data_IF_293712908904
#
_entry.id   IF_293712908904
#
_cell.length_a   1.000
_cell.length_b   1.000
_cell.length_c   1.000
_cell.angle_alpha   90.00
_cell.angle_beta   90.00
_cell.angle_gamma   90.00
#
_symmetry.space_group_name_H-M   'P 1'
#
loop_
_entity.id
_entity.type
_entity.pdbx_description
1 polymer ?
#
# COMPACT_ATOMS: atom_id res chain seq x y z
N UNK A 1 9.50 -32.47 6.20
CA UNK A 1 8.03 -32.11 5.92
C UNK A 1 8.58 -30.64 6.32
N UNK A 2 7.85 -29.54 5.19
CA UNK A 2 7.97 -28.12 5.41
C UNK A 2 6.46 -27.79 6.05
N UNK A 3 6.18 -27.86 7.56
CA UNK A 3 5.41 -27.38 7.60
C UNK A 3 4.31 -26.19 7.15
N UNK A 4 3.25 -26.10 6.94
CA UNK A 4 2.44 -25.21 5.98
C UNK A 4 2.46 -23.91 6.49
N UNK A 5 2.82 -23.76 7.92
CA UNK A 5 2.81 -22.79 8.77
C UNK A 5 4.16 -21.68 8.43
N UNK A 6 5.45 -22.22 8.57
CA UNK A 6 6.74 -21.86 8.38
C UNK A 6 7.13 -20.97 6.82
N UNK A 7 6.34 -22.10 5.83
CA UNK A 7 5.96 -21.48 4.14
C UNK A 7 5.04 -19.95 4.90
N UNK A 8 4.08 -20.36 5.14
CA UNK A 8 3.27 -19.09 5.12
C UNK A 8 4.01 -17.80 5.75
N UNK A 9 4.99 -18.17 6.93
CA UNK A 9 5.31 -16.95 7.11
C UNK A 9 6.47 -16.84 6.60
N UNK A 10 7.01 -17.53 6.04
CA UNK A 10 8.42 -17.13 4.93
C UNK A 10 7.95 -16.13 3.45
N UNK A 11 7.01 -16.59 3.10
CA UNK A 11 6.14 -15.57 1.81
C UNK A 11 5.89 -14.22 2.43
N UNK A 12 5.49 -14.35 3.85
CA UNK A 12 4.88 -13.20 3.89
C UNK A 12 5.74 -12.03 4.30
N UNK A 13 6.69 -12.58 5.12
CA UNK A 13 8.03 -11.59 5.58
C UNK A 13 8.83 -11.14 4.11
N UNK A 14 9.47 -12.34 3.18
CA UNK A 14 9.60 -11.73 1.74
C UNK A 14 8.85 -10.68 0.85
N UNK A 15 7.52 -11.46 1.00
CA UNK A 15 6.51 -10.52 0.48
C UNK A 15 6.22 -8.60 1.04
N UNK A 16 6.25 -8.28 2.23
CA UNK A 16 6.19 -7.82 2.95
C UNK A 16 7.74 -7.02 2.91
N UNK A 17 8.74 -7.41 3.28
CA UNK A 17 9.80 -6.32 2.99
C UNK A 17 9.92 -6.23 1.59
N UNK A 18 10.04 -6.97 0.24
CA UNK A 18 10.27 -6.58 -0.87
C UNK A 18 9.09 -5.18 -1.42
N UNK A 19 8.08 -5.17 -0.39
CA UNK A 19 6.64 -4.28 -0.41
C UNK A 19 7.84 -3.07 0.08
N UNK A 20 7.91 -2.90 1.63
CA UNK A 20 8.40 -1.83 1.85
C UNK A 20 9.66 -1.25 1.40
N UNK A 21 10.48 -2.18 0.67
CA UNK A 21 11.39 -1.35 0.12
C UNK A 21 10.97 -0.66 -1.27
N UNK A 22 10.28 -1.46 -1.74
CA UNK A 22 9.67 -0.81 -3.06
C UNK A 22 8.79 0.38 -2.96
N UNK A 23 7.73 0.17 -2.02
CA UNK A 23 7.75 1.64 -1.04
C UNK A 23 8.50 2.57 -0.82
N UNK A 24 9.79 2.63 -0.26
CA UNK A 24 10.91 3.51 0.12
C UNK A 24 11.36 3.85 -1.14
N UNK A 25 11.78 3.18 -2.04
CA UNK A 25 12.32 3.53 -3.37
C UNK A 25 11.22 4.48 -4.09
N UNK A 26 10.24 4.07 -4.13
CA UNK A 26 9.21 4.84 -4.55
C UNK A 26 8.94 6.27 -4.06
N UNK A 27 8.89 6.53 -3.01
CA UNK A 27 9.24 7.57 -1.99
C UNK A 27 10.06 8.37 -2.04
N UNK A 28 10.97 7.80 -2.31
CA UNK A 28 12.14 8.47 -2.60
C UNK A 28 12.31 8.89 -4.17
N UNK A 29 11.75 8.42 -5.11
CA UNK A 29 11.79 8.61 -6.42
C UNK A 29 10.92 10.05 -6.47
N UNK A 30 9.31 10.09 -5.67
CA UNK A 30 8.64 11.04 -6.18
C UNK A 30 8.79 11.99 -4.75
N UNK A 31 9.93 11.75 -4.18
CA UNK A 31 9.97 13.19 -2.64
C UNK A 31 9.97 14.53 -3.26
N UNK A 32 8.28 14.87 -2.35
CA UNK A 32 8.02 16.63 -2.78
C UNK A 32 6.84 16.49 -3.86
N UNK A 33 6.80 15.46 -4.51
CA UNK A 33 5.71 15.26 -5.43
C UNK A 33 4.09 14.84 -4.43
N UNK A 34 3.03 15.29 -4.48
CA UNK A 34 1.65 14.62 -3.62
C UNK A 34 1.35 13.49 -3.82
N UNK A 35 1.77 12.49 -4.96
CA UNK A 35 1.96 10.98 -5.06
C UNK A 35 3.25 10.62 -4.10
N UNK A 36 4.18 10.92 -3.49
CA UNK A 36 5.36 10.59 -2.64
C UNK A 36 4.41 10.60 -0.92
N UNK A 37 3.55 12.01 -0.98
CA UNK A 37 3.04 12.33 0.41
C UNK A 37 1.95 11.29 0.80
N UNK A 38 1.26 10.95 -0.65
CA UNK A 38 -0.20 9.88 -0.60
C UNK A 38 0.68 8.00 -0.51
N UNK A 39 2.01 7.90 -0.82
CA UNK A 39 3.01 6.39 -0.65
C UNK A 39 3.01 6.39 0.58
N UNK A 40 3.10 7.71 1.79
CA UNK A 40 3.57 7.47 2.66
C UNK A 40 2.36 7.28 3.81
N UNK A 41 1.02 8.14 3.52
CA UNK A 41 -0.48 7.78 3.80
C UNK A 41 -0.78 5.62 3.98
N UNK A 42 -0.32 5.37 2.61
CA UNK A 42 -0.45 4.07 1.97
C UNK A 42 0.40 3.30 3.11
N UNK A 43 1.52 3.37 3.41
CA UNK A 43 2.63 2.80 4.26
C UNK A 43 2.17 2.60 5.60
N UNK A 44 1.64 3.52 6.03
CA UNK A 44 1.46 3.65 7.49
C UNK A 44 0.01 2.91 7.44
N UNK A 45 -0.86 2.73 6.48
CA UNK A 45 -2.16 2.20 6.17
C UNK A 45 -1.63 0.41 6.42
N UNK A 46 -0.91 0.19 5.55
CA UNK A 46 -0.96 -1.28 5.19
C UNK A 46 0.15 -1.85 6.81
N UNK A 47 1.00 -0.71 7.20
CA UNK A 47 1.45 -1.08 8.50
C UNK A 47 0.81 -1.39 9.14
N UNK A 48 -0.54 -0.91 9.95
CA UNK A 48 -1.47 -0.91 10.72
C UNK A 48 -2.47 -2.24 10.29
N UNK A 49 -2.96 -2.61 8.97
CA UNK A 49 -3.50 -3.65 8.52
C UNK A 49 -2.54 -5.32 8.67
N UNK A 50 -1.41 -5.06 8.68
CA UNK A 50 -0.76 -5.94 9.27
C UNK A 50 -0.80 -6.36 10.43
N UNK A 51 -0.53 -5.21 11.75
CA UNK A 51 -0.29 -5.41 12.51
C UNK A 51 -2.62 -5.69 13.03
N UNK A 52 -3.56 -5.76 12.43
CA UNK A 52 -4.58 -5.97 12.59
C UNK A 52 -4.70 -7.48 12.16
N UNK A 53 -4.38 -7.79 11.03
CA UNK A 53 -4.00 -9.22 10.49
C UNK A 53 -3.42 -10.24 11.89
N UNK A 54 -2.17 -9.68 11.94
CA UNK A 54 -1.26 -11.01 12.97
C UNK A 54 -2.28 -10.81 14.50
N UNK A 55 -3.05 -9.59 14.38
CA UNK A 55 -3.79 -9.60 16.07
C UNK A 55 -4.92 -10.88 15.92
N UNK A 56 -5.83 -11.07 14.82
CA UNK A 56 -6.32 -12.30 14.04
C UNK A 56 -6.31 -13.41 14.58
N UNK A 57 -5.02 -13.42 14.01
CA UNK A 57 -3.95 -14.83 14.29
C UNK A 57 -4.36 -15.20 15.91
N UNK A 58 -4.32 -14.19 17.27
CA UNK A 58 -4.50 -14.20 18.51
C UNK A 58 -5.82 -14.11 18.74
N UNK A 59 -6.86 -13.55 18.14
CA UNK A 59 -8.04 -13.50 18.95
C UNK A 59 -8.94 -14.26 17.62
N UNK A 60 -9.23 -15.91 18.23
CA UNK A 60 -10.18 -16.26 17.70
C UNK A 60 -11.10 -16.43 16.70
N UNK A 61 -12.41 -15.33 17.56
CA UNK A 61 -13.84 -15.23 17.05
C UNK A 61 -13.73 -13.80 16.52
N UNK A 62 -14.18 -13.53 15.59
CA UNK A 62 -13.99 -11.60 14.93
C UNK A 62 -15.58 -11.93 14.74
N UNK A 63 -16.39 -10.89 15.09
CA UNK A 63 -17.26 -10.77 15.02
C UNK A 63 -17.82 -9.93 13.34
N UNK A 64 -19.12 -10.57 12.96
CA UNK A 64 -19.29 -10.27 11.51
C UNK A 64 -19.20 -8.85 11.16
N UNK A 65 -19.14 -7.68 12.04
CA UNK A 65 -18.87 -6.16 11.77
C UNK A 65 -17.39 -5.89 11.54
N UNK A 66 -16.96 -6.55 11.69
CA UNK A 66 -15.19 -6.42 12.15
C UNK A 66 -14.95 -7.11 10.74
N UNK A 67 -15.55 -7.83 9.86
CA UNK A 67 -15.28 -8.01 8.34
C UNK A 67 -16.03 -7.37 7.39
N UNK A 68 -17.18 -6.66 7.85
CA UNK A 68 -17.53 -5.92 7.08
C UNK A 68 -16.31 -4.00 6.52
N UNK A 69 -16.24 -4.35 8.25
CA UNK A 69 -15.27 -2.91 8.13
C UNK A 69 -14.07 -3.32 7.00
N UNK A 70 -13.48 -4.45 7.02
CA UNK A 70 -12.33 -4.80 6.54
C UNK A 70 -11.96 -4.64 5.17
N UNK A 71 -13.55 -5.48 4.97
CA UNK A 71 -14.01 -5.53 3.14
C UNK A 71 -13.99 -3.89 2.94
N UNK A 72 -15.08 -2.96 3.53
CA UNK A 72 -14.80 -1.65 3.18
C UNK A 72 -13.40 -1.09 2.97
N UNK A 73 -12.56 -1.30 3.73
CA UNK A 73 -11.67 -0.89 4.03
C UNK A 73 -10.39 -0.94 3.06
N UNK A 74 -10.44 -2.53 2.17
CA UNK A 74 -9.75 -3.09 1.15
C UNK A 74 -10.24 -2.21 -0.40
N UNK A 75 -11.78 -2.19 -0.27
CA UNK A 75 -12.43 -1.26 -1.25
C UNK A 75 -11.98 0.17 -1.34
N UNK A 76 -11.64 0.57 -0.56
CA UNK A 76 -11.20 2.10 -0.32
C UNK A 76 -9.88 2.34 -0.50
N UNK A 77 -9.26 1.84 -0.01
CA UNK A 77 -7.43 1.08 -0.85
C UNK A 77 -7.74 0.68 -1.94
N UNK A 78 -8.46 0.14 -3.29
CA UNK A 78 -8.70 0.09 -4.58
C UNK A 78 -9.07 1.08 -4.88
N UNK A 79 -10.09 2.16 -4.60
CA UNK A 79 -10.34 2.92 -5.02
C UNK A 79 -9.15 4.36 -4.89
N UNK A 80 -8.15 4.16 -3.71
CA UNK A 80 -7.17 5.20 -3.34
C UNK A 80 -6.35 5.19 -4.66
N UNK A 81 -5.92 4.14 -4.42
CA UNK A 81 -4.52 3.70 -5.67
C UNK A 81 -5.00 4.09 -7.15
N UNK A 82 -6.27 3.52 -7.32
CA UNK A 82 -6.60 4.23 -8.50
C UNK A 82 -6.58 5.24 -8.55
N UNK A 83 -7.35 6.49 -8.29
CA UNK A 83 -7.27 8.04 -7.71
C UNK A 83 -5.53 8.19 -7.85
N UNK A 84 -4.39 7.48 -7.35
CA UNK A 84 -3.38 8.11 -7.28
C UNK A 84 -2.74 7.68 -8.68
N UNK A 85 -3.03 6.30 -9.45
CA UNK A 85 -2.89 6.04 -10.50
C UNK A 85 -2.98 7.23 -11.61
N UNK A 86 -4.21 7.71 -11.43
CA UNK A 86 -5.18 8.27 -12.37
C UNK A 86 -4.09 10.11 -12.39
N UNK A 87 -4.16 10.50 -11.00
CA UNK A 87 -3.19 11.54 -10.72
C UNK A 87 -1.95 11.23 -11.47
N UNK A 88 -1.11 11.01 -11.19
CA UNK A 88 0.32 10.06 -11.72
C UNK A 88 0.34 10.26 -13.05
N UNK A 89 -0.65 9.59 -14.13
CA UNK A 89 -0.75 9.61 -15.33
C UNK A 89 -1.06 11.03 -15.92
N UNK A 90 -2.26 11.84 -15.12
CA UNK A 90 -2.28 12.97 -15.58
C UNK A 90 -1.25 13.88 -15.54
N UNK A 91 -0.64 14.23 -14.60
CA UNK A 91 1.19 14.60 -14.53
C UNK A 91 1.84 14.22 -15.24
N UNK A 92 2.21 13.21 -15.85
CA UNK A 92 2.53 12.39 -17.03
C UNK A 92 2.55 13.00 -18.39
N UNK A 93 1.12 13.53 -18.60
CA UNK A 93 0.40 13.54 -19.87
C UNK A 93 0.54 15.06 -19.96
N UNK A 94 1.01 16.37 -19.32
CA UNK A 94 1.37 17.32 -19.67
C UNK A 94 2.60 17.44 -20.00
N UNK A 95 2.25 17.74 -21.15
CA UNK A 95 3.74 18.23 -22.57
C UNK A 95 4.50 19.24 -21.51
N UNK A 96 5.80 19.39 -22.00
CA UNK A 96 6.69 20.19 -21.57
C UNK A 96 6.84 21.18 -22.70
N UNK A 97 5.74 22.20 -22.71
CA UNK A 97 5.44 22.89 -24.02
C UNK A 97 6.48 24.31 -23.67
N UNK A 98 6.80 24.58 -22.36
CA UNK A 98 7.14 26.26 -21.83
C UNK A 98 8.71 26.15 -21.34
N UNK A 99 9.80 25.49 -21.83
CA UNK A 99 10.54 25.14 -21.30
C UNK A 99 11.75 26.30 -22.58
N UNK A 100 11.46 26.55 -23.36
CA UNK A 100 12.20 27.30 -24.62
C UNK A 100 11.32 28.30 -24.89
N UNK A 101 11.62 29.60 -24.43
CA UNK A 101 11.67 30.96 -24.69
C UNK A 101 11.51 31.80 -23.32
N UNK A 102 12.44 31.89 -22.85
CA UNK A 102 13.39 33.32 -22.67
C UNK A 102 15.13 33.04 -22.97
#
# INVERSE_FOLDING_TARGET
>A
MVDMEMLGIVIAVSTGGAGFVLAVLTWLSFRGAPFGDALVVLILFMGAFTVYHASLAVWGEVPTYVLAVESLTFALVAVFMGLMVRIHYRYLRVPKTEATAE
#
